data_IF_738029711548
#
_entry.id   IF_738029711548
#
_cell.length_a   1.000
_cell.length_b   1.000
_cell.length_c   1.000
_cell.angle_alpha   90.00
_cell.angle_beta   90.00
_cell.angle_gamma   90.00
#
_symmetry.space_group_name_H-M   'P 1'
#
loop_
_entity.id
_entity.type
_entity.pdbx_description
1 polymer ?
#
# COMPACT_ATOMS: atom_id res chain seq x y z
N UNK A 1 -0.88 -42.66 37.90
CA UNK A 1 -1.43 -41.42 37.58
C UNK A 1 -0.88 -40.44 36.64
N UNK A 2 0.14 -40.45 36.93
CA UNK A 2 1.10 -39.24 35.65
C UNK A 2 0.97 -39.01 34.43
N UNK A 3 0.19 -40.05 33.59
CA UNK A 3 -0.27 -40.22 32.16
C UNK A 3 -1.46 -39.30 31.53
N UNK A 4 -2.07 -39.29 33.00
CA UNK A 4 -3.62 -38.41 32.33
C UNK A 4 -3.33 -37.17 32.07
N UNK A 5 -2.03 -36.27 33.60
CA UNK A 5 -1.70 -34.67 33.28
C UNK A 5 -1.22 -34.45 32.16
N UNK A 6 -0.72 -34.99 31.54
CA UNK A 6 0.45 -34.98 30.21
C UNK A 6 -0.60 -34.61 29.22
N UNK A 7 -1.86 -35.98 28.73
CA UNK A 7 -2.83 -35.64 28.35
C UNK A 7 -3.68 -34.37 28.28
N UNK A 8 -3.92 -34.05 29.40
CA UNK A 8 -4.39 -32.44 29.34
C UNK A 8 -3.91 -31.83 29.19
N UNK A 9 -2.94 -31.57 29.72
CA UNK A 9 -1.38 -30.02 29.33
C UNK A 9 -1.35 -30.51 27.53
N UNK A 10 -1.34 -31.32 26.90
CA UNK A 10 -1.33 -31.71 25.49
C UNK A 10 -2.77 -30.63 24.41
N UNK A 11 -3.82 -31.36 25.09
CA UNK A 11 -5.36 -30.62 24.73
C UNK A 11 -5.29 -29.59 25.21
N UNK A 12 -4.83 -29.09 26.22
CA UNK A 12 -4.72 -27.72 26.03
C UNK A 12 -4.01 -26.44 25.01
N UNK A 13 -2.95 -27.20 25.42
CA UNK A 13 -1.77 -26.73 23.80
C UNK A 13 -2.60 -27.14 22.64
N UNK A 14 -3.29 -27.57 22.64
CA UNK A 14 -3.43 -28.12 21.13
C UNK A 14 -4.85 -26.70 20.62
N UNK A 15 -5.68 -26.66 21.77
CA UNK A 15 -6.89 -26.02 21.82
C UNK A 15 -6.40 -24.47 21.74
N UNK A 16 -5.49 -23.97 22.71
CA UNK A 16 -4.49 -22.96 22.04
C UNK A 16 -4.52 -22.61 21.11
N UNK A 17 -3.52 -23.61 20.27
CA UNK A 17 -3.18 -23.35 18.97
C UNK A 17 -4.35 -23.15 17.59
N UNK A 18 -5.36 -23.60 18.05
CA UNK A 18 -6.81 -23.59 17.47
C UNK A 18 -7.56 -21.98 17.15
N UNK A 19 -7.52 -21.35 17.90
CA UNK A 19 -7.65 -19.87 18.06
C UNK A 19 -6.99 -18.56 17.27
N UNK A 20 -6.82 -18.59 16.04
CA UNK A 20 -6.59 -17.91 15.07
C UNK A 20 -7.49 -17.62 14.07
N UNK A 21 -8.70 -17.00 14.98
CA UNK A 21 -9.97 -16.39 14.56
C UNK A 21 -9.36 -15.50 12.71
N UNK A 22 -9.72 -16.35 11.60
CA UNK A 22 -9.63 -15.51 10.66
C UNK A 22 -10.93 -14.64 10.54
N UNK A 23 -10.71 -13.28 11.43
CA UNK A 23 -11.92 -12.55 11.37
C UNK A 23 -12.52 -12.13 10.18
N UNK A 24 -13.38 -13.18 9.95
CA UNK A 24 -14.20 -12.55 8.37
C UNK A 24 -14.66 -11.09 8.30
N UNK A 25 -13.96 -9.78 8.95
CA UNK A 25 -14.56 -9.07 9.26
C UNK A 25 -13.97 -8.17 7.76
N UNK A 26 -14.40 -6.80 7.43
CA UNK A 26 -13.52 -6.30 6.03
C UNK A 26 -12.60 -5.59 6.83
N UNK A 27 -11.31 -5.68 6.23
CA UNK A 27 -10.17 -4.79 6.39
C UNK A 27 -10.78 -3.06 6.45
N UNK A 28 -10.16 -2.07 6.94
CA UNK A 28 -10.54 -0.80 6.55
C UNK A 28 -9.20 -0.46 6.47
N UNK A 29 -9.07 0.94 5.64
CA UNK A 29 -8.19 1.38 5.04
C UNK A 29 -8.87 3.06 5.73
N UNK A 30 -7.58 3.87 7.20
CA UNK A 30 -7.76 4.94 7.75
C UNK A 30 -6.99 5.89 7.04
N UNK A 31 -7.09 6.85 6.09
CA UNK A 31 -6.04 7.60 5.21
C UNK A 31 -6.02 9.03 5.48
N UNK A 32 -5.08 8.99 6.60
CA UNK A 32 -4.37 10.52 6.79
C UNK A 32 -4.32 11.10 5.53
N UNK A 33 -5.40 12.23 5.25
CA UNK A 33 -5.26 13.00 4.03
C UNK A 33 -4.16 14.58 4.05
N UNK A 34 -3.56 14.63 2.87
CA UNK A 34 -2.83 16.18 3.21
C UNK A 34 -1.90 15.89 3.77
N UNK A 35 -1.07 14.86 4.46
CA UNK A 35 0.23 14.70 4.86
C UNK A 35 1.16 14.89 4.15
N UNK A 36 1.55 16.28 4.23
CA UNK A 36 2.73 16.41 3.37
C UNK A 36 4.00 16.97 4.30
N UNK A 37 4.12 16.66 5.49
CA UNK A 37 5.32 17.07 6.03
C UNK A 37 5.70 15.79 6.95
N UNK A 38 6.96 15.72 7.55
CA UNK A 38 7.26 14.58 8.14
C UNK A 38 6.77 14.87 9.75
N UNK A 39 6.34 15.98 9.99
CA UNK A 39 5.78 16.72 11.56
C UNK A 39 4.12 15.81 11.76
N UNK A 40 3.36 16.01 10.68
CA UNK A 40 2.16 15.64 10.20
C UNK A 40 2.28 13.90 10.39
N UNK A 41 3.09 13.42 9.63
CA UNK A 41 3.36 11.95 10.04
C UNK A 41 3.17 11.12 11.69
N UNK A 42 3.65 11.96 12.56
CA UNK A 42 3.26 11.45 13.76
C UNK A 42 1.97 11.41 14.07
N UNK A 43 1.23 12.78 13.80
CA UNK A 43 0.07 13.31 14.87
C UNK A 43 -0.95 12.41 14.27
N UNK A 44 -1.18 11.83 12.08
CA UNK A 44 -2.05 11.30 11.68
C UNK A 44 -1.99 9.84 12.34
N UNK A 45 -0.39 9.16 12.57
CA UNK A 45 -0.36 8.05 13.12
C UNK A 45 -0.81 7.34 14.11
N UNK A 46 -0.44 8.47 15.19
CA UNK A 46 -1.32 8.64 16.92
C UNK A 46 -2.80 8.30 16.91
N UNK A 47 -3.18 9.76 15.67
CA UNK A 47 -4.25 9.62 15.47
C UNK A 47 -5.49 7.94 15.06
N UNK A 48 -4.68 7.04 14.50
CA UNK A 48 -5.53 5.81 14.15
C UNK A 48 -5.21 5.66 12.89
N UNK A 49 -4.77 6.87 11.77
CA UNK A 49 -4.59 6.26 10.35
C UNK A 49 -3.64 5.40 9.94
N UNK A 50 -3.77 4.15 8.99
CA UNK A 50 -3.28 3.27 8.78
C UNK A 50 -2.36 3.09 7.46
N UNK A 51 -2.75 3.79 6.84
CA UNK A 51 -2.52 5.05 5.50
C UNK A 51 -2.16 6.31 5.64
N UNK A 52 -1.42 6.82 4.76
CA UNK A 52 -0.99 8.12 4.40
C UNK A 52 -1.13 8.59 3.16
N UNK A 53 -1.90 10.16 2.84
CA UNK A 53 -1.90 10.39 1.41
C UNK A 53 -1.05 11.44 1.30
N UNK A 54 -0.12 11.98 0.67
CA UNK A 54 0.40 13.27 0.38
C UNK A 54 0.71 13.53 -1.13
N UNK A 55 0.62 14.86 -1.39
CA UNK A 55 0.28 15.38 -2.49
C UNK A 55 1.52 15.58 -3.27
N UNK A 56 2.35 15.21 -4.17
CA UNK A 56 3.25 14.88 -5.04
C UNK A 56 3.51 16.15 -5.68
N UNK A 57 3.98 17.27 -6.13
CA UNK A 57 4.54 18.16 -7.02
C UNK A 57 5.43 18.32 -7.38
N UNK A 58 5.06 18.41 -9.26
CA UNK A 58 5.92 18.13 -10.28
C UNK A 58 6.40 19.48 -10.86
N UNK A 59 7.70 19.88 -11.24
CA UNK A 59 8.36 20.68 -12.11
C UNK A 59 7.78 20.53 -13.71
N UNK A 60 7.73 21.47 -14.32
CA UNK A 60 7.16 21.52 -16.07
C UNK A 60 8.19 20.29 -17.09
N UNK A 61 9.29 20.09 -16.47
CA UNK A 61 9.95 18.61 -16.38
C UNK A 61 9.68 17.64 -16.13
N UNK A 62 8.80 17.54 -15.50
CA UNK A 62 8.06 16.39 -14.66
C UNK A 62 9.09 15.66 -13.76
N UNK A 63 10.47 16.58 -13.41
CA UNK A 63 11.14 16.12 -11.96
C UNK A 63 10.32 16.61 -10.81
N UNK A 64 10.50 15.99 -9.88
CA UNK A 64 9.64 15.90 -8.30
C UNK A 64 10.17 17.20 -7.63
N UNK A 65 9.22 18.31 -7.43
CA UNK A 65 9.16 19.56 -6.58
C UNK A 65 9.37 19.43 -5.23
N UNK A 66 8.35 19.13 -4.77
CA UNK A 66 8.07 18.71 -3.15
C UNK A 66 6.87 18.13 -3.36
N UNK A 67 6.67 17.88 -1.65
CA UNK A 67 5.37 17.37 -1.36
C UNK A 67 4.62 18.61 -0.85
N UNK A 68 3.78 18.99 -1.42
CA UNK A 68 2.49 19.91 -0.73
C UNK A 68 1.59 20.45 -1.58
N UNK A 69 0.33 20.76 -1.34
CA UNK A 69 -0.89 21.04 -1.26
C UNK A 69 -0.72 22.25 -1.86
N UNK A 70 -0.81 23.14 -0.78
CA UNK A 70 -0.88 24.50 -1.23
C UNK A 70 -2.76 25.28 -1.40
N UNK A 71 -3.03 25.94 -1.28
CA UNK A 71 -4.34 27.05 -0.90
C UNK A 71 -5.36 26.91 -2.64
N UNK A 72 -6.09 26.73 -3.44
CA UNK A 72 -7.10 26.41 -1.90
C UNK A 72 -6.91 24.49 -1.38
N UNK A 73 -7.32 24.31 -0.14
CA UNK A 73 -7.18 22.96 0.88
C UNK A 73 -8.71 22.63 1.41
N UNK A 74 -8.66 21.58 2.27
CA UNK A 74 -9.75 21.17 3.42
C UNK A 74 -10.06 22.42 4.53
N UNK A 75 -10.98 22.73 4.21
CA UNK A 75 -11.56 23.59 5.44
C UNK A 75 -10.95 23.05 7.20
N UNK A 76 -10.29 24.30 7.51
CA UNK A 76 -9.62 24.12 8.58
C UNK A 76 -8.43 23.60 9.28
N UNK A 77 -8.08 23.38 8.06
CA UNK A 77 -6.33 22.44 7.34
C UNK A 77 -5.63 23.89 6.96
N UNK A 78 -4.50 23.19 7.90
CA UNK A 78 -2.99 24.30 7.26
C UNK A 78 -2.81 23.66 6.15
N UNK A 79 -2.31 24.73 4.66
CA UNK A 79 -2.42 23.67 3.38
C UNK A 79 -1.13 23.78 3.21
N UNK A 80 0.24 24.89 4.22
CA UNK A 80 1.04 25.36 3.93
C UNK A 80 2.46 24.07 4.59
N UNK A 81 2.26 23.05 4.58
CA UNK A 81 3.34 22.03 5.09
C UNK A 81 3.41 21.47 3.80
N UNK A 82 4.88 20.55 3.89
CA UNK A 82 5.45 20.49 2.90
C UNK A 82 6.67 20.00 3.35
N UNK A 83 7.23 19.09 2.40
CA UNK A 83 8.51 18.24 2.55
C UNK A 83 9.37 17.88 1.51
N UNK A 84 10.21 17.64 1.46
CA UNK A 84 11.56 16.72 0.18
C UNK A 84 10.58 15.44 0.44
N UNK A 85 10.94 14.69 -0.79
CA UNK A 85 10.49 13.66 -1.37
C UNK A 85 11.13 12.60 -0.48
N UNK A 86 12.37 12.91 -0.74
CA UNK A 86 13.51 11.90 -0.34
C UNK A 86 13.38 11.22 0.93
N UNK A 87 13.43 13.05 2.30
CA UNK A 87 13.45 12.92 3.08
C UNK A 87 12.04 13.02 4.42
N UNK A 88 11.16 12.53 3.38
CA UNK A 88 9.83 12.01 4.01
C UNK A 88 10.18 10.25 3.45
N UNK A 89 10.45 10.12 2.87
CA UNK A 89 10.32 8.55 1.88
C UNK A 89 11.50 7.88 3.51
N UNK A 90 12.82 8.43 3.27
CA UNK A 90 13.42 8.38 4.60
C UNK A 90 12.97 7.89 5.59
N UNK A 91 11.76 8.67 5.90
CA UNK A 91 11.57 8.75 7.30
C UNK A 91 10.28 7.90 7.48
N UNK A 92 9.31 7.53 6.26
CA UNK A 92 8.50 6.38 6.07
C UNK A 92 9.19 5.18 5.64
N UNK A 93 10.44 4.99 5.34
CA UNK A 93 11.56 3.59 5.63
C UNK A 93 11.76 3.41 7.10
N UNK A 94 12.63 4.17 7.58
CA UNK A 94 12.83 3.93 9.24
C UNK A 94 11.72 4.10 9.94
N UNK A 95 10.51 4.22 9.84
CA UNK A 95 9.42 4.14 11.17
C UNK A 95 8.74 2.67 10.79
N UNK A 96 8.78 2.31 9.64
CA UNK A 96 8.32 1.56 9.18
C UNK A 96 9.46 -0.31 8.93
N UNK A 97 10.17 -0.07 9.45
CA UNK A 97 11.63 -1.09 9.51
C UNK A 97 11.42 -1.84 11.14
N UNK A 98 11.14 -2.74 10.81
CA UNK A 98 10.54 -3.69 12.38
C UNK A 98 12.25 -3.95 13.17
N UNK A 99 13.02 -3.67 12.33
CA UNK A 99 14.78 -4.10 12.38
C UNK A 99 15.01 -2.46 13.35
N UNK A 100 14.72 -1.22 13.15
CA UNK A 100 15.03 0.11 13.29
C UNK A 100 14.85 0.19 14.65
N UNK A 101 15.56 -0.38 15.87
CA UNK A 101 15.80 -0.03 17.09
C UNK A 101 15.84 1.42 17.59
N UNK A 102 16.08 2.19 16.52
CA UNK A 102 16.16 3.92 16.94
C UNK A 102 15.12 4.49 16.84
N UNK A 103 13.84 3.71 16.08
CA UNK A 103 12.61 4.36 15.47
C UNK A 103 12.01 3.88 16.15
N UNK A 104 10.86 4.79 16.54
CA UNK A 104 9.60 3.97 17.16
C UNK A 104 8.46 3.47 15.78
N UNK A 105 8.59 2.49 15.98
CA UNK A 105 8.51 1.22 14.43
C UNK A 105 6.94 1.36 14.74
N UNK A 106 5.90 2.14 13.83
CA UNK A 106 4.89 2.09 13.43
C UNK A 106 4.15 0.97 12.85
N UNK A 107 3.60 -0.50 13.54
CA UNK A 107 3.27 -1.68 13.36
C UNK A 107 1.67 -1.42 12.34
N UNK A 108 1.19 -0.47 12.25
CA UNK A 108 0.16 0.00 11.99
C UNK A 108 -0.04 0.65 10.33
N UNK A 109 0.98 1.68 9.80
CA UNK A 109 1.39 1.62 9.03
C UNK A 109 1.32 0.69 7.97
N UNK A 110 0.62 0.66 6.78
CA UNK A 110 0.43 -0.68 5.88
C UNK A 110 0.81 0.29 4.31
N UNK A 111 0.69 1.60 4.39
CA UNK A 111 0.63 2.06 2.76
C UNK A 111 1.04 3.11 2.74
N UNK A 112 1.19 3.87 1.87
CA UNK A 112 1.80 5.29 1.31
C UNK A 112 1.08 5.45 0.18
N UNK A 113 0.38 6.31 0.13
CA UNK A 113 -0.66 6.57 -0.72
C UNK A 113 -0.53 8.33 -1.27
N UNK A 114 0.22 8.10 -2.33
CA UNK A 114 0.52 9.57 -3.56
C UNK A 114 -0.29 10.02 -4.29
N UNK A 115 -0.73 11.24 -4.08
CA UNK A 115 -1.98 11.90 -5.12
C UNK A 115 -0.60 13.12 -5.98
N UNK A 116 -0.90 12.44 -7.24
CA UNK A 116 0.20 13.50 -8.47
C UNK A 116 -0.78 14.16 -8.64
N UNK A 117 -0.15 15.63 -8.33
CA UNK A 117 -0.60 16.80 -9.07
C UNK A 117 0.39 17.17 -10.35
N UNK A 118 -0.15 16.60 -11.34
CA UNK A 118 0.53 16.30 -12.96
C UNK A 118 -0.21 17.55 -13.56
N UNK A 119 -0.76 18.54 -13.43
CA UNK A 119 -1.42 19.66 -13.89
C UNK A 119 -0.34 20.40 -14.32
N UNK A 120 0.75 20.31 -13.53
CA UNK A 120 2.10 21.79 -13.49
C UNK A 120 3.08 20.63 -14.21
N UNK A 121 3.28 19.72 -14.50
CA UNK A 121 4.13 18.92 -15.50
C UNK A 121 3.64 18.20 -16.90
N UNK A 122 4.75 19.30 -18.01
CA UNK A 122 4.43 18.69 -19.19
C UNK A 122 4.96 17.26 -19.24
N UNK A 123 5.82 16.62 -18.46
CA UNK A 123 6.28 15.74 -19.03
C UNK A 123 5.68 14.34 -18.00
N UNK A 124 4.89 13.48 -17.95
CA UNK A 124 3.65 12.52 -17.23
C UNK A 124 4.64 11.89 -17.24
N UNK A 125 5.47 11.34 -18.10
CA UNK A 125 6.11 9.79 -17.99
C UNK A 125 7.47 10.35 -17.26
N UNK A 126 8.32 11.43 -17.96
CA UNK A 126 9.24 11.55 -16.71
C UNK A 126 8.92 11.58 -14.90
N UNK A 127 7.54 11.93 -14.77
CA UNK A 127 7.03 12.45 -13.69
C UNK A 127 6.86 10.66 -13.01
N UNK A 128 6.25 9.80 -13.38
CA UNK A 128 6.27 8.89 -13.08
C UNK A 128 7.76 8.00 -12.83
N UNK A 129 8.92 8.22 -13.76
CA UNK A 129 10.13 7.69 -13.81
C UNK A 129 10.66 8.36 -12.28
N UNK A 130 10.34 9.63 -12.08
CA UNK A 130 11.25 10.10 -11.29
C UNK A 130 10.80 9.92 -9.60
N UNK A 131 9.73 9.65 -9.83
CA UNK A 131 8.79 9.10 -8.62
C UNK A 131 9.46 7.79 -8.21
N UNK A 132 8.95 7.03 -9.39
CA UNK A 132 9.51 5.15 -9.10
C UNK A 132 11.01 5.54 -8.95
N UNK A 133 11.83 5.89 -9.36
CA UNK A 133 13.24 6.25 -9.10
C UNK A 133 13.49 6.99 -7.44
N UNK A 134 12.87 7.81 -6.97
CA UNK A 134 12.65 8.25 -5.44
C UNK A 134 12.16 6.97 -4.37
N UNK A 135 11.18 6.33 -5.02
CA UNK A 135 10.45 5.16 -4.38
C UNK A 135 11.84 4.02 -3.80
N UNK A 136 12.26 3.84 -4.93
CA UNK A 136 13.30 2.40 -5.42
C UNK A 136 14.82 3.11 -4.53
N UNK A 137 15.15 4.50 -4.58
CA UNK A 137 16.46 4.90 -4.31
C UNK A 137 16.02 5.16 -2.59
N UNK A 138 15.00 5.72 -2.39
CA UNK A 138 14.76 6.21 -0.58
C UNK A 138 13.50 5.35 0.40
N UNK A 139 13.04 4.33 -0.43
CA UNK A 139 12.10 3.61 0.69
C UNK A 139 12.33 2.26 0.23
N UNK A 140 12.31 1.64 -0.52
CA UNK A 140 12.84 0.52 -0.91
C UNK A 140 14.23 -0.45 -1.31
N UNK A 141 14.86 0.53 -0.30
CA UNK A 141 16.34 0.03 -0.83
C UNK A 141 16.71 -1.37 -0.03
N UNK A 142 17.24 -1.79 -1.12
CA UNK A 142 17.71 -2.89 -1.27
C UNK A 142 18.60 -3.21 0.23
N UNK A 143 18.13 -3.66 1.11
CA UNK A 143 19.26 -4.14 2.74
C UNK A 143 19.42 -5.39 2.57
N UNK A 144 20.16 -6.27 2.96
CA UNK A 144 20.22 -7.23 3.67
C UNK A 144 18.93 -8.35 4.40
N UNK A 145 18.51 -7.18 4.86
CA UNK A 145 17.27 -7.72 5.84
C UNK A 145 15.70 -7.69 5.34
N UNK A 146 14.68 -8.73 5.61
CA UNK A 146 13.46 -8.44 5.18
C UNK A 146 12.95 -7.57 5.63
N UNK A 147 13.10 -6.26 5.15
CA UNK A 147 12.02 -5.31 5.76
C UNK A 147 10.28 -5.12 5.27
N UNK A 148 9.50 -4.97 6.05
CA UNK A 148 8.03 -5.43 6.06
C UNK A 148 8.09 -4.46 5.11
N UNK A 149 7.23 -4.94 4.03
CA UNK A 149 7.01 -4.28 2.56
C UNK A 149 5.71 -3.45 3.15
N UNK A 150 5.51 -2.09 2.51
CA UNK A 150 4.32 -1.09 3.04
C UNK A 150 4.38 -0.76 1.15
N UNK A 151 3.30 -1.10 1.48
CA UNK A 151 2.45 -0.92 -0.15
C UNK A 151 2.09 0.72 -0.26
N UNK A 152 2.77 0.68 -1.52
CA UNK A 152 2.73 2.16 -2.53
C UNK A 152 1.66 2.55 -3.49
N UNK A 153 0.27 3.26 -3.36
CA UNK A 153 -0.69 3.88 -4.46
C UNK A 153 -0.57 4.49 -4.41
N UNK A 154 -0.44 5.10 -6.38
CA UNK A 154 0.22 6.06 -6.76
C UNK A 154 -1.32 6.62 -7.71
N UNK A 155 -1.63 7.81 -7.52
CA UNK A 155 -2.97 8.23 -7.92
C UNK A 155 -3.39 9.33 -9.30
N UNK A 156 -3.36 9.09 -10.10
CA UNK A 156 -3.34 10.35 -11.03
C UNK A 156 -4.56 10.86 -11.32
N UNK A 157 -4.89 11.84 -11.29
CA UNK A 157 -6.46 13.00 -11.53
C UNK A 157 -6.18 13.55 -12.70
N UNK A 158 -6.00 12.23 -14.17
CA UNK A 158 -6.36 13.01 -15.34
C UNK A 158 -7.62 13.27 -16.00
N UNK A 159 -7.84 14.74 -16.14
CA UNK A 159 -8.92 15.05 -16.92
C UNK A 159 -8.78 14.96 -18.10
N UNK A 160 -7.80 14.17 -18.85
CA UNK A 160 -7.77 14.03 -20.56
C UNK A 160 -7.65 12.44 -20.65
N UNK A 161 -9.35 12.20 -21.31
CA UNK A 161 -9.19 10.55 -21.60
C UNK A 161 -9.32 10.47 -23.65
N UNK A 162 -8.37 11.81 -24.29
CA UNK A 162 -8.05 11.17 -25.62
C UNK A 162 -6.45 11.22 -25.71
N UNK A 163 -5.91 10.08 -25.64
CA UNK A 163 -4.70 9.34 -27.01
C UNK A 163 -4.77 8.27 -26.15
N UNK A 164 -4.95 7.84 -27.73
CA UNK A 164 -4.62 6.37 -28.45
C UNK A 164 -3.33 5.77 -27.96
N UNK A 165 -3.29 4.79 -25.95
CA UNK A 165 -2.07 4.17 -26.38
C UNK A 165 -1.55 3.26 -26.98
N UNK A 166 -0.65 3.58 -27.83
CA UNK A 166 -0.25 2.34 -28.96
C UNK A 166 0.51 1.66 -28.02
N UNK A 167 0.11 0.18 -27.92
CA UNK A 167 0.21 -0.99 -26.69
C UNK A 167 2.05 -1.14 -27.52
N UNK A 168 2.73 -0.82 -28.01
CA UNK A 168 3.52 -1.32 -28.61
C UNK A 168 5.01 -0.73 -27.92
N UNK A 169 5.02 0.19 -26.90
CA UNK A 169 6.07 0.75 -26.15
C UNK A 169 6.56 -0.05 -25.18
N UNK A 170 5.53 -1.01 -24.06
CA UNK A 170 5.49 -1.72 -22.85
C UNK A 170 6.69 -3.26 -23.31
N UNK A 171 7.14 -3.23 -24.18
CA UNK A 171 7.83 -4.83 -24.52
C UNK A 171 9.46 -4.39 -24.00
N UNK A 172 10.20 -3.76 -23.49
CA UNK A 172 11.38 -3.56 -23.76
C UNK A 172 12.70 -3.27 -22.87
N UNK A 173 11.91 -3.03 -21.79
CA UNK A 173 12.83 -3.46 -20.27
C UNK A 173 12.64 -4.87 -19.51
N UNK A 174 11.76 -5.48 -19.88
CA UNK A 174 11.82 -7.08 -18.77
C UNK A 174 12.15 -8.21 -19.28
N UNK A 175 12.97 -8.23 -20.43
CA UNK A 175 13.99 -9.46 -21.04
C UNK A 175 15.24 -9.59 -19.78
N UNK A 176 15.19 -8.27 -19.09
CA UNK A 176 16.99 -9.00 -18.39
C UNK A 176 16.30 -9.04 -17.08
N UNK A 177 15.31 -9.44 -16.16
CA UNK A 177 15.07 -10.14 -15.54
C UNK A 177 14.71 -11.37 -15.66
N UNK A 178 15.57 -12.49 -15.39
CA UNK A 178 15.39 -13.51 -15.55
C UNK A 178 15.10 -14.45 -13.99
N UNK A 179 13.56 -14.24 -14.24
CA UNK A 179 12.90 -14.77 -12.80
C UNK A 179 13.27 -16.02 -12.76
N UNK A 180 13.75 -16.78 -11.58
CA UNK A 180 14.30 -17.59 -11.33
C UNK A 180 12.53 -18.72 -10.81
N UNK A 181 12.47 -19.61 -12.06
CA UNK A 181 11.23 -20.42 -12.26
C UNK A 181 11.34 -21.95 -11.66
N UNK A 182 11.64 -22.24 -10.39
CA UNK A 182 11.25 -24.08 -10.03
C UNK A 182 10.55 -24.74 -10.96
N UNK A 183 10.89 -26.12 -11.44
CA UNK A 183 9.90 -26.79 -12.28
C UNK A 183 9.18 -27.12 -11.73
N UNK A 184 8.52 -27.30 -12.38
CA UNK A 184 6.96 -28.07 -11.85
C UNK A 184 7.52 -29.48 -11.95
N UNK A 185 7.11 -30.11 -10.97
CA UNK A 185 7.09 -31.85 -11.17
C UNK A 185 6.08 -32.28 -11.99
N UNK A 186 6.81 -33.16 -12.92
CA UNK A 186 5.25 -34.18 -13.61
C UNK A 186 4.78 -35.42 -13.14
N UNK A 187 3.82 -35.01 -12.58
CA UNK A 187 2.60 -36.38 -12.14
C UNK A 187 1.66 -36.17 -11.15
N UNK A 188 0.45 -35.80 -11.64
CA UNK A 188 -0.87 -36.55 -11.22
C UNK A 188 -2.43 -36.30 -12.02
N UNK A 189 -2.47 -36.83 -13.15
CA UNK A 189 -3.83 -36.91 -13.83
C UNK A 189 -4.57 -36.94 -12.81
N UNK A 190 -6.02 -36.76 -12.63
CA UNK A 190 -6.96 -36.64 -12.50
C UNK A 190 -8.36 -36.02 -12.48
N UNK A 191 -8.87 -36.38 -13.73
CA UNK A 191 -10.15 -35.87 -14.61
C UNK A 191 -11.17 -35.82 -13.25
N UNK A 192 -11.97 -34.45 -13.04
CA UNK A 192 -13.35 -34.49 -12.86
C UNK A 192 -14.36 -33.38 -13.26
N UNK A 193 -15.12 -33.82 -13.80
CA UNK A 193 -16.45 -32.89 -14.27
C UNK A 193 -16.58 -31.54 -13.68
N UNK A 194 -17.03 -30.73 -14.74
CA UNK A 194 -17.63 -29.57 -14.42
C UNK A 194 -18.88 -29.29 -13.94
N UNK A 195 -18.88 -29.04 -12.48
CA UNK A 195 -20.14 -28.94 -11.40
C UNK A 195 -20.77 -26.83 -11.21
N UNK A 196 -22.10 -27.53 -11.96
CA UNK A 196 -22.91 -25.72 -11.63
C UNK A 196 -22.67 -25.16 -10.55
N UNK A 197 -22.21 -23.85 -10.42
CA UNK A 197 -22.12 -22.70 -9.75
C UNK A 197 -23.55 -22.49 -9.68
N UNK A 198 -24.31 -22.46 -7.81
CA UNK A 198 -25.12 -21.37 -7.54
C UNK A 198 -25.04 -19.87 -7.73
N UNK A 199 -26.63 -19.65 -8.28
CA UNK A 199 -26.85 -18.29 -8.18
C UNK A 199 -27.25 -18.54 -7.05
N UNK A 200 -26.57 -17.00 -6.01
CA UNK A 200 -27.04 -16.65 -4.76
C UNK A 200 -28.33 -15.41 -5.26
N UNK A 201 -29.17 -15.39 -4.61
CA UNK A 201 -30.68 -14.50 -4.93
C UNK A 201 -29.87 -12.69 -4.28
N UNK A 202 -29.87 -11.85 -5.07
CA UNK A 202 -29.83 -10.64 -4.48
C UNK A 202 -30.86 -10.32 -3.78
N UNK A 203 -30.96 -9.56 -2.41
CA UNK A 203 -31.16 -8.86 -1.19
C UNK A 203 -32.29 -8.04 -1.97
N UNK A 204 -33.80 -8.03 -1.86
CA UNK A 204 -34.61 -6.36 -1.96
C UNK A 204 -34.12 -5.57 -0.67
N UNK A 205 -34.14 -4.34 -1.60
CA UNK A 205 -33.65 -2.95 -0.54
C UNK A 205 -34.76 -2.80 0.07
N UNK A 206 -34.98 -3.17 1.20
CA UNK A 206 -36.19 -2.07 2.09
C UNK A 206 -35.70 -0.57 2.33
N UNK A 207 -36.96 0.19 2.05
CA UNK A 207 -36.93 1.59 1.78
C UNK A 207 -36.92 1.50 3.44
N UNK A 208 -36.05 2.43 3.67
CA UNK A 208 -36.03 3.28 5.59
C UNK A 208 -37.00 4.04 5.51
N UNK A 209 -38.42 4.36 5.61
CA UNK A 209 -38.78 5.69 5.68
C UNK A 209 -38.14 6.60 7.20
N UNK A 210 -38.49 7.76 7.02
CA UNK A 210 -38.00 8.71 7.85
C UNK A 210 -38.68 9.09 8.84
N UNK A 211 -38.53 8.47 10.45
CA UNK A 211 -39.14 9.69 11.37
C UNK A 211 -38.27 10.78 11.86
#
# INVERSE_FOLDING_TARGET
MLYSEKIIAFKLLVISLGLVSCSGQRPFFVIGHMVNSIGQIKEFLDEGSNVLEADVQFFSNGSIKELYHGFPCDCGRLCGFKANLRDYLKYIRNITDPNNKDSNYYTQMTMQFFDLKLDTSNNKTESGRDLAKHILNYLWVKTKIESRGIWVVVESATTEFEEEYNLQDCEEPLRSLKIYRPSPNPSRNNSTSEGDSPRFPIPERRHLERT
#
